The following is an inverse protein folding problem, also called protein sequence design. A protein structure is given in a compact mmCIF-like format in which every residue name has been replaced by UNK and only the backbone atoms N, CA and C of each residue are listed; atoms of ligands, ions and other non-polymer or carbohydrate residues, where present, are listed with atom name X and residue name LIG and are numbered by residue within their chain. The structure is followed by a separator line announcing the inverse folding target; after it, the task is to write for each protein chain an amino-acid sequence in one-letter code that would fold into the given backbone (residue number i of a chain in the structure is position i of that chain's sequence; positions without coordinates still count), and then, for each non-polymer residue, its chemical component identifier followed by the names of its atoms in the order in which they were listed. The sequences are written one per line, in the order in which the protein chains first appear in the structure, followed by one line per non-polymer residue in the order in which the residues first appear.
data_IF_088576588390
#
_entry.id   IF_088576588390
#
_cell.length_a   1.000
_cell.length_b   1.000
_cell.length_c   1.000
_cell.angle_alpha   90.00
_cell.angle_beta   90.00
_cell.angle_gamma   90.00
#
_symmetry.space_group_name_H-M   'P 1'
#
loop_
_entity.id
_entity.type
_entity.pdbx_description
1 polymer ?
#
# COMPACT_ATOMS: atom_id res chain seq x y z
N UNK A 1 28.13 6.90 12.12
CA UNK A 1 27.66 5.45 12.66
C UNK A 1 27.53 5.81 14.20
N UNK A 2 26.38 6.43 14.63
CA UNK A 2 26.51 6.09 16.38
C UNK A 2 25.39 5.01 15.86
N UNK A 3 25.96 3.81 15.46
CA UNK A 3 24.77 2.80 16.01
C UNK A 3 25.28 2.05 17.64
N UNK A 4 24.19 2.16 18.07
CA UNK A 4 23.92 1.46 19.57
C UNK A 4 24.30 -0.08 18.60
N UNK A 5 25.01 -0.70 19.68
CA UNK A 5 25.42 -2.19 19.48
C UNK A 5 23.74 -2.85 18.91
N UNK A 6 24.04 -3.64 17.56
CA UNK A 6 23.21 -4.01 16.87
C UNK A 6 22.09 -5.67 18.14
N UNK A 7 20.95 -5.26 17.68
CA UNK A 7 20.17 -6.14 18.46
C UNK A 7 19.46 -7.08 17.57
N UNK A 8 19.14 -7.09 16.69
CA UNK A 8 18.86 -8.18 15.46
C UNK A 8 19.29 -7.67 13.97
N UNK A 9 19.40 -8.60 13.10
CA UNK A 9 18.95 -8.58 11.59
C UNK A 9 18.25 -9.61 10.95
N UNK A 10 17.49 -9.26 9.82
CA UNK A 10 16.66 -9.80 9.56
C UNK A 10 16.33 -9.59 7.79
N UNK A 11 16.29 -10.66 7.07
CA UNK A 11 16.09 -10.53 5.59
C UNK A 11 14.46 -9.53 5.62
N UNK A 12 14.56 -8.99 4.73
CA UNK A 12 13.62 -7.80 4.15
C UNK A 12 12.32 -8.60 3.50
N UNK A 13 10.79 -8.25 3.43
CA UNK A 13 9.89 -8.32 2.73
C UNK A 13 10.26 -8.33 1.46
N UNK A 14 9.62 -8.49 0.25
CA UNK A 14 9.39 -8.30 -0.99
C UNK A 14 8.59 -7.21 -1.24
N UNK A 15 7.95 -6.91 -0.34
CA UNK A 15 6.63 -5.76 -0.04
C UNK A 15 7.98 -4.57 0.33
N UNK A 16 8.86 -4.64 1.38
CA UNK A 16 9.71 -3.97 1.82
C UNK A 16 10.92 -3.62 1.02
N UNK A 17 11.50 -4.50 0.11
CA UNK A 17 12.29 -3.91 -0.89
C UNK A 17 11.38 -3.60 -1.99
N UNK A 18 10.18 -3.77 -2.05
CA UNK A 18 9.58 -2.69 -3.15
C UNK A 18 9.74 -0.80 -2.77
N UNK A 19 8.86 -1.31 -1.65
CA UNK A 19 9.04 -0.05 -0.35
C UNK A 19 10.41 0.98 -1.31
N UNK A 20 11.54 0.34 -0.73
CA UNK A 20 13.22 0.75 -0.38
C UNK A 20 12.67 1.33 -1.81
N UNK A 21 13.04 0.44 -2.84
CA UNK A 21 13.46 0.66 -4.49
C UNK A 21 12.54 1.53 -4.69
N UNK A 22 11.26 1.92 -4.41
CA UNK A 22 10.81 3.04 -5.18
C UNK A 22 10.63 4.25 -4.71
N UNK A 23 11.34 4.12 -3.12
CA UNK A 23 11.54 5.76 -2.25
C UNK A 23 12.69 5.84 -2.79
N UNK A 24 14.17 5.28 -3.19
CA UNK A 24 15.16 5.60 -3.40
C UNK A 24 14.68 6.30 -4.94
N UNK A 25 14.54 5.47 -5.92
CA UNK A 25 14.37 6.00 -7.67
C UNK A 25 13.35 7.59 -7.25
N UNK A 26 12.33 7.55 -6.12
CA UNK A 26 11.83 8.84 -6.26
C UNK A 26 12.33 9.81 -5.45
N UNK A 27 13.96 10.14 -5.08
CA UNK A 27 13.79 10.27 -3.76
C UNK A 27 13.67 10.99 -2.27
N UNK A 28 12.73 9.91 -2.10
CA UNK A 28 12.03 10.85 -1.02
C UNK A 28 12.01 8.79 0.15
N UNK A 29 12.80 8.50 0.60
CA UNK A 29 12.72 7.40 1.45
C UNK A 29 12.32 7.38 2.54
N UNK A 30 11.17 8.26 2.73
CA UNK A 30 10.46 8.26 4.40
C UNK A 30 9.16 8.92 3.76
N UNK A 31 8.02 8.55 4.24
CA UNK A 31 6.34 9.50 4.32
C UNK A 31 6.29 10.20 5.07
N UNK A 32 5.85 11.53 6.00
CA UNK A 32 5.33 12.75 6.54
C UNK A 32 3.75 12.82 7.02
N UNK A 33 3.85 12.35 7.84
CA UNK A 33 2.27 12.28 8.61
C UNK A 33 2.54 13.70 9.14
N UNK A 34 1.22 14.28 8.46
CA UNK A 34 0.91 15.59 9.54
C UNK A 34 -0.14 15.40 10.81
N UNK A 35 0.05 15.76 12.18
CA UNK A 35 -1.53 15.98 13.33
C UNK A 35 -1.15 17.15 14.13
N UNK A 36 -2.20 17.69 13.82
CA UNK A 36 -2.07 19.09 14.66
C UNK A 36 -2.77 18.43 16.49
N UNK A 37 -1.99 18.69 17.13
CA UNK A 37 -1.80 18.14 18.63
C UNK A 37 -2.41 19.17 19.85
N UNK A 38 -3.09 20.58 19.30
CA UNK A 38 -3.58 21.35 20.37
C UNK A 38 -2.31 22.45 20.74
N UNK A 39 -2.89 22.99 21.64
CA UNK A 39 -2.75 24.23 22.38
C UNK A 39 -1.69 23.50 23.81
N UNK A 40 -1.82 22.62 24.22
CA UNK A 40 -2.09 22.17 25.63
C UNK A 40 -1.10 21.19 25.86
N UNK A 41 -0.44 20.37 24.83
CA UNK A 41 0.55 19.56 24.83
C UNK A 41 1.26 19.76 25.51
N UNK A 42 1.52 18.31 26.89
CA UNK A 42 2.86 17.88 27.40
C UNK A 42 3.82 17.66 26.36
N UNK A 43 4.93 18.96 26.23
CA UNK A 43 5.73 18.62 25.41
C UNK A 43 6.86 16.85 26.09
N UNK A 44 7.15 17.77 27.18
CA UNK A 44 7.80 16.07 27.93
C UNK A 44 6.86 15.03 28.26
N UNK A 45 6.22 14.81 28.43
CA UNK A 45 5.42 13.87 28.55
C UNK A 45 5.32 13.26 27.09
N UNK A 46 4.90 13.77 25.66
CA UNK A 46 5.01 13.32 24.70
C UNK A 46 6.43 12.69 24.24
N UNK A 47 7.41 13.54 24.44
CA UNK A 47 8.75 12.72 24.32
C UNK A 47 9.28 11.50 24.70
N UNK A 48 8.76 11.30 26.66
CA UNK A 48 8.43 10.00 26.95
C UNK A 48 7.65 9.04 26.31
N UNK A 49 6.12 9.13 25.72
CA UNK A 49 5.48 8.27 24.75
C UNK A 49 6.37 7.80 23.74
N UNK A 50 6.76 8.86 23.11
CA UNK A 50 7.64 8.50 21.74
C UNK A 50 8.74 7.06 22.05
N UNK A 51 9.54 7.45 23.15
CA UNK A 51 10.33 6.58 23.86
C UNK A 51 9.74 4.85 24.19
N UNK A 52 9.14 5.38 24.87
CA UNK A 52 8.20 3.93 25.12
C UNK A 52 7.69 2.99 23.66
N UNK A 53 7.11 3.86 22.88
CA UNK A 53 6.99 3.55 21.41
C UNK A 53 7.95 2.78 21.00
N UNK A 54 9.14 3.20 20.47
CA UNK A 54 10.12 2.87 20.20
C UNK A 54 10.90 1.59 20.92
N UNK A 55 10.97 2.17 22.39
CA UNK A 55 10.91 0.64 23.10
C UNK A 55 10.12 -0.96 22.81
N UNK A 56 9.04 -0.34 22.70
CA UNK A 56 7.67 -1.25 22.94
C UNK A 56 8.02 -2.13 21.29
N UNK A 57 8.64 -1.42 19.96
CA UNK A 57 7.89 -2.05 18.50
C UNK A 57 9.82 -1.80 17.88
N UNK A 58 10.58 -2.52 18.04
CA UNK A 58 11.73 -2.67 17.53
C UNK A 58 11.84 -2.15 15.95
N UNK A 59 11.07 -2.37 15.31
CA UNK A 59 10.70 -2.34 13.74
C UNK A 59 10.71 -0.89 13.99
N UNK A 60 10.28 0.15 14.34
CA UNK A 60 9.87 1.72 14.21
C UNK A 60 12.13 2.23 14.74
N UNK A 61 12.70 1.19 15.02
CA UNK A 61 14.11 1.73 15.14
C UNK A 61 14.76 0.86 13.88
N UNK A 62 14.58 0.16 13.24
CA UNK A 62 15.00 -0.78 12.21
C UNK A 62 15.68 0.36 10.81
N UNK A 63 16.89 0.00 10.32
CA UNK A 63 17.87 0.77 9.34
C UNK A 63 17.88 -0.39 8.23
N UNK A 64 17.63 0.02 6.94
CA UNK A 64 17.83 -0.79 5.86
C UNK A 64 19.34 -0.68 5.12
N UNK A 65 19.89 -0.99 5.46
CA UNK A 65 21.47 -0.99 4.75
C UNK A 65 21.83 -2.21 3.28
N UNK A 66 22.09 -1.60 3.01
CA UNK A 66 22.41 -2.60 1.28
C UNK A 66 23.89 -3.36 1.93
N UNK A 67 24.14 -4.29 1.41
CA UNK A 67 25.05 -5.25 1.61
C UNK A 67 25.02 -6.30 0.52
N UNK A 68 25.88 -6.39 -0.78
CA UNK A 68 26.32 -7.16 -1.89
C UNK A 68 24.55 -7.15 -2.61
N UNK A 69 24.39 -5.69 -2.70
CA UNK A 69 23.27 -5.65 -3.35
C UNK A 69 22.05 -6.07 -3.12
N UNK A 70 22.00 -6.37 -1.44
CA UNK A 70 20.98 -6.51 -0.97
C UNK A 70 20.56 -6.29 0.10
N UNK A 71 19.34 -5.26 0.39
CA UNK A 71 18.56 -4.90 1.82
C UNK A 71 18.61 -5.36 2.59
N UNK A 72 18.75 -5.22 4.11
CA UNK A 72 18.88 -6.18 5.38
C UNK A 72 18.20 -4.97 6.27
N UNK A 73 16.74 -5.34 6.88
CA UNK A 73 16.62 -4.90 8.09
C UNK A 73 17.49 -5.38 9.61
N UNK A 74 18.18 -3.96 9.85
CA UNK A 74 18.82 -3.88 10.52
C UNK A 74 18.39 -3.25 12.17
N UNK A 75 18.04 -3.91 13.47
CA UNK A 75 17.30 -3.78 14.45
C UNK A 75 18.32 -2.91 15.42
N UNK A 76 18.92 -1.68 15.83
CA UNK A 76 19.87 -1.36 17.08
C UNK A 76 19.13 -1.75 18.10
N UNK A 77 19.64 -2.03 19.07
CA UNK A 77 19.42 -1.78 20.79
C UNK A 77 18.83 -1.02 21.45
N UNK A 78 19.37 0.44 20.91
CA UNK A 78 18.71 1.58 21.06
C UNK A 78 18.58 2.90 20.14
N UNK A 79 17.79 3.62 20.57
CA UNK A 79 17.93 5.03 19.28
C UNK A 79 17.62 5.68 20.19
N UNK A 80 18.74 6.96 20.25
CA UNK A 80 18.92 8.14 20.30
C UNK A 80 17.45 8.91 20.27
N UNK A 81 16.62 9.41 21.45
CA UNK A 81 15.09 9.69 21.07
C UNK A 81 14.80 10.69 19.86
N UNK A 82 14.56 10.59 18.87
CA UNK A 82 14.32 11.33 17.41
C UNK A 82 13.44 12.44 17.52
N UNK A 83 13.21 13.10 18.40
CA UNK A 83 12.52 14.37 19.23
C UNK A 83 12.96 15.32 18.62
N UNK A 84 12.39 16.47 17.51
CA UNK A 84 12.91 17.21 17.55
C UNK A 84 11.62 18.32 17.72
N UNK A 85 11.99 19.93 18.17
CA UNK A 85 10.96 20.52 18.89
C UNK A 85 11.45 21.81 18.19
N UNK A 86 10.81 22.73 17.18
CA UNK A 86 10.97 24.09 16.57
C UNK A 86 10.04 24.45 16.61
N UNK A 87 10.73 26.02 17.11
CA UNK A 87 9.07 27.25 17.10
C UNK A 87 9.37 27.69 15.82
N UNK A 88 8.15 28.48 15.48
CA UNK A 88 7.81 28.72 13.95
C UNK A 88 6.79 30.09 14.36
N UNK A 89 6.78 30.81 13.42
CA UNK A 89 6.43 31.90 13.51
C UNK A 89 5.27 32.05 12.44
N UNK A 90 5.43 31.21 11.47
CA UNK A 90 4.54 31.00 10.37
C UNK A 90 3.53 30.33 10.71
N UNK A 91 2.62 30.22 9.87
CA UNK A 91 1.49 29.30 9.93
C UNK A 91 1.83 27.94 9.97
N UNK A 92 0.86 26.62 11.00
CA UNK A 92 1.76 25.38 11.02
C UNK A 92 1.60 24.59 9.65
N UNK A 93 0.01 25.03 9.20
CA UNK A 93 0.20 23.76 7.82
C UNK A 93 1.32 24.69 6.60
N UNK A 94 1.83 25.62 6.27
CA UNK A 94 2.80 26.09 5.59
C UNK A 94 3.44 25.86 6.34
N UNK A 95 4.33 25.67 7.73
CA UNK A 95 5.84 25.57 7.71
C UNK A 95 5.60 24.02 7.91
N UNK A 96 4.97 23.51 8.03
CA UNK A 96 5.15 21.59 7.79
C UNK A 96 5.06 21.28 6.42
N UNK A 97 4.53 22.06 5.41
CA UNK A 97 4.82 21.68 4.10
C UNK A 97 6.64 21.76 4.02
N UNK A 98 6.51 23.17 3.90
CA UNK A 98 8.05 23.84 3.76
C UNK A 98 9.09 23.03 4.40
N UNK A 99 9.00 22.24 5.66
CA UNK A 99 9.77 21.40 6.36
C UNK A 99 9.84 20.02 5.43
N UNK A 100 8.70 19.54 5.15
CA UNK A 100 8.84 18.63 4.43
C UNK A 100 9.19 18.19 3.29
N UNK A 101 9.41 19.68 2.30
CA UNK A 101 10.08 19.46 0.93
C UNK A 101 11.36 19.95 1.52
N UNK A 102 12.02 20.30 2.63
CA UNK A 102 13.26 20.60 2.67
C UNK A 102 14.06 19.44 2.93
N UNK A 103 13.38 18.44 4.10
CA UNK A 103 13.59 16.92 4.62
C UNK A 103 13.86 15.91 3.37
N UNK A 104 12.94 16.01 2.43
CA UNK A 104 12.01 14.39 1.73
C UNK A 104 13.87 13.88 1.10
N UNK A 105 14.89 14.76 0.78
CA UNK A 105 15.98 14.06 -0.01
C UNK A 105 16.85 13.93 0.99
N UNK A 106 17.11 14.27 1.94
CA UNK A 106 18.28 13.70 3.03
C UNK A 106 18.47 11.78 3.35
N UNK A 107 17.05 11.74 3.71
CA UNK A 107 17.05 10.38 4.20
C UNK A 107 17.42 9.37 3.24
N UNK A 108 18.80 8.43 3.92
CA UNK A 108 19.56 7.00 3.41
C UNK A 108 18.96 6.02 4.49
N UNK A 109 18.65 4.86 3.17
CA UNK A 109 18.45 3.54 4.17
C UNK A 109 19.45 3.28 5.51
N UNK A 110 20.53 3.41 5.00
CA UNK A 110 21.35 3.49 6.70
C UNK A 110 20.66 4.29 7.58
N UNK A 111 20.26 5.48 7.42
CA UNK A 111 19.47 6.32 8.66
C UNK A 111 18.79 5.66 9.62
N UNK A 112 18.24 5.66 10.02
CA UNK A 112 16.99 5.51 10.98
C UNK A 112 15.58 6.70 10.53
N UNK A 113 14.67 6.16 9.71
CA UNK A 113 13.83 6.79 9.01
C UNK A 113 13.10 7.01 10.20
N UNK A 114 12.01 7.28 11.05
CA UNK A 114 11.51 7.54 12.17
C UNK A 114 11.83 8.60 12.64
N UNK A 115 11.03 9.80 12.70
CA UNK A 115 11.72 11.15 13.40
C UNK A 115 10.34 11.74 13.96
N UNK A 116 10.05 12.36 14.98
CA UNK A 116 8.83 13.18 15.76
C UNK A 116 9.33 14.37 15.53
N UNK A 117 9.04 15.76 14.85
CA UNK A 117 9.28 16.88 14.58
C UNK A 117 7.92 17.24 15.27
N UNK A 118 8.15 18.37 16.44
CA UNK A 118 6.88 18.99 16.73
C UNK A 118 7.13 20.83 16.37
N UNK A 119 6.35 21.21 15.74
CA UNK A 119 6.32 22.55 15.35
C UNK A 119 5.51 23.44 16.16
N UNK A 120 6.16 24.12 17.00
CA UNK A 120 5.12 25.53 18.45
C UNK A 120 5.12 26.91 17.52
N UNK A 121 3.77 26.83 17.50
CA UNK A 121 3.19 27.99 17.24
C UNK A 121 2.98 28.79 18.18
N UNK A 122 2.97 30.08 18.74
CA UNK A 122 2.32 30.49 19.68
C UNK A 122 0.50 30.76 19.70
N UNK A 123 -0.23 30.54 18.74
CA UNK A 123 -1.22 30.87 18.66
C UNK A 123 -2.02 29.48 17.86
N UNK A 124 -1.21 28.64 17.45
CA UNK A 124 -2.21 27.50 16.81
C UNK A 124 -1.36 26.01 17.40
N UNK A 125 -0.93 26.25 18.29
CA UNK A 125 -0.25 25.03 19.11
C UNK A 125 0.71 24.15 18.56
N UNK A 126 0.69 22.77 18.84
CA UNK A 126 2.13 22.17 18.15
C UNK A 126 0.85 21.47 17.19
N UNK A 127 2.38 21.13 15.84
CA UNK A 127 1.84 20.56 15.30
C UNK A 127 2.94 19.85 15.34
N UNK A 128 2.67 17.92 14.40
CA UNK A 128 3.89 17.02 14.69
C UNK A 128 3.71 16.52 12.98
N UNK A 129 5.05 16.07 13.17
CA UNK A 129 5.27 16.13 11.57
C UNK A 129 6.09 14.79 11.92
N UNK A 130 5.22 13.35 11.81
CA UNK A 130 6.00 12.23 12.07
C UNK A 130 6.48 11.31 10.57
N UNK A 131 8.04 11.34 10.17
CA UNK A 131 8.61 10.91 9.41
C UNK A 131 8.99 9.80 9.58
N UNK A 132 8.53 8.41 8.52
CA UNK A 132 8.43 6.90 9.07
C UNK A 132 8.98 6.65 7.42
N UNK A 133 9.47 5.09 7.20
CA UNK A 133 9.55 5.02 5.80
C UNK A 133 8.90 3.98 6.06
N UNK A 134 7.75 3.08 4.61
CA UNK A 134 6.70 2.53 4.40
C UNK A 134 7.58 1.00 4.45
N UNK A 135 9.09 1.05 4.84
CA UNK A 135 9.46 -0.24 4.99
C UNK A 135 9.35 -0.51 6.48
N UNK A 136 8.54 -0.07 7.23
CA UNK A 136 8.28 -0.04 8.77
C UNK A 136 7.06 -0.12 8.79
N UNK A 137 6.09 0.00 7.94
CA UNK A 137 4.54 0.23 8.29
C UNK A 137 3.46 -0.02 7.01
N UNK A 138 2.48 -0.21 7.32
CA UNK A 138 1.71 -0.63 6.31
C UNK A 138 0.04 0.06 6.36
N UNK A 139 -1.22 0.26 5.88
CA UNK A 139 -2.11 0.75 6.31
C UNK A 139 -2.71 0.60 7.86
N UNK A 140 -2.56 -0.82 7.60
CA UNK A 140 -3.54 -1.44 9.22
C UNK A 140 -2.46 -1.61 10.41
N UNK A 141 -1.04 -1.14 10.10
CA UNK A 141 -0.48 -0.76 11.11
C UNK A 141 0.01 0.81 11.66
N UNK A 142 -0.16 1.72 10.80
CA UNK A 142 0.20 2.74 10.99
C UNK A 142 -1.04 3.74 12.33
N UNK A 143 -2.14 3.28 12.01
CA UNK A 143 -2.54 3.96 12.82
C UNK A 143 -2.78 3.39 14.74
N UNK A 144 -2.24 2.11 14.52
CA UNK A 144 -2.26 1.22 16.04
C UNK A 144 -0.48 1.62 16.39
N UNK A 145 0.28 2.19 15.65
CA UNK A 145 1.48 3.41 15.86
C UNK A 145 1.20 4.66 16.95
N UNK A 146 0.18 5.29 16.07
CA UNK A 146 -0.07 6.73 16.82
C UNK A 146 -0.97 6.36 17.70
N UNK A 147 -2.05 5.35 18.06
CA UNK A 147 -3.02 4.92 18.93
C UNK A 147 -1.83 3.99 20.42
N UNK A 148 -0.37 3.65 19.82
CA UNK A 148 -0.03 3.26 20.94
C UNK A 148 0.79 4.51 21.36
N UNK A 149 1.66 5.73 20.59
CA UNK A 149 1.99 7.00 21.60
C UNK A 149 0.95 7.41 22.70
N UNK A 150 -0.52 7.61 22.07
CA UNK A 150 -1.25 8.32 22.66
C UNK A 150 -1.97 7.30 23.79
N UNK A 151 -1.47 5.86 23.93
CA UNK A 151 -1.99 4.70 25.39
C UNK A 151 -0.97 5.77 26.12
N UNK A 152 0.52 5.32 25.56
CA UNK A 152 1.87 5.75 26.51
C UNK A 152 1.87 7.15 27.19
N UNK A 153 1.03 8.01 26.00
CA UNK A 153 0.99 9.77 25.77
C UNK A 153 -0.21 9.93 27.72
N UNK A 154 -1.18 8.56 27.69
CA UNK A 154 -2.01 8.79 28.68
C UNK A 154 -2.11 8.19 29.68
N UNK A 155 -0.70 7.23 29.74
CA UNK A 155 -0.35 5.68 30.39
C UNK A 155 -1.31 5.28 30.57
N UNK A 156 -2.21 4.75 29.75
CA UNK A 156 -3.12 3.01 29.15
C UNK A 156 -1.77 1.98 29.09
N UNK A 157 -1.98 1.01 29.81
CA UNK A 157 -1.63 -0.14 29.65
C UNK A 157 -2.05 -0.70 28.54
N UNK A 158 -0.96 -1.04 27.79
CA UNK A 158 -1.35 -2.06 26.66
C UNK A 158 -0.80 -3.59 26.91
N UNK A 159 -1.67 -4.21 26.23
CA UNK A 159 -1.24 -5.76 26.44
C UNK A 159 -0.29 -6.06 25.28
N UNK A 160 0.20 -7.07 26.19
CA UNK A 160 1.34 -7.82 25.29
C UNK A 160 1.48 -8.54 23.86
N UNK A 161 2.24 -7.76 22.48
CA UNK A 161 1.42 -8.31 21.09
C UNK A 161 2.72 -8.96 20.72
N UNK A 162 2.43 -9.67 19.52
CA UNK A 162 3.39 -10.18 18.82
C UNK A 162 4.83 -9.29 17.78
N UNK A 163 5.56 -9.46 17.96
CA UNK A 163 6.73 -8.63 17.14
C UNK A 163 6.67 -9.24 16.21
N UNK A 164 6.98 -8.18 14.85
CA UNK A 164 7.47 -8.42 13.48
C UNK A 164 8.18 -9.19 13.59
N UNK A 165 8.82 -9.83 13.91
CA UNK A 165 10.01 -11.01 14.01
C UNK A 165 9.27 -12.28 13.40
N UNK A 166 8.29 -12.03 14.52
CA UNK A 166 7.13 -13.53 14.85
C UNK A 166 6.49 -13.87 13.49
N UNK A 167 6.10 -12.45 12.61
CA UNK A 167 5.44 -12.38 11.14
C UNK A 167 6.62 -13.26 10.48
N UNK A 168 7.83 -12.79 10.06
CA UNK A 168 8.92 -13.34 9.39
C UNK A 168 8.95 -14.50 9.55
N UNK A 169 9.56 -14.75 11.12
CA UNK A 169 9.69 -16.73 11.17
C UNK A 169 8.20 -17.34 10.40
N UNK A 170 6.93 -16.81 10.69
CA UNK A 170 6.12 -17.62 10.34
C UNK A 170 5.98 -18.03 8.77
N UNK A 171 6.11 -16.81 8.05
CA UNK A 171 6.00 -16.74 6.51
C UNK A 171 7.26 -17.43 6.15
N UNK A 172 8.05 -17.95 6.51
CA UNK A 172 9.60 -18.75 6.08
C UNK A 172 8.95 -19.76 5.86
N UNK A 173 7.86 -20.12 7.31
CA UNK A 173 7.57 -21.93 7.85
C UNK A 173 6.49 -21.95 6.24
N UNK A 174 5.74 -21.20 5.93
CA UNK A 174 4.71 -21.55 4.96
C UNK A 174 5.33 -21.42 3.70
N UNK A 175 6.78 -20.98 3.39
CA UNK A 175 6.59 -20.85 2.32
C UNK A 175 6.69 -22.39 1.60
N UNK A 176 6.86 -23.48 1.43
CA UNK A 176 6.56 -24.58 1.02
C UNK A 176 5.38 -24.86 0.47
N UNK A 177 4.38 -24.42 1.13
CA UNK A 177 2.67 -24.29 0.77
C UNK A 177 2.53 -23.59 -0.17
N UNK A 178 3.00 -22.09 0.67
CA UNK A 178 2.74 -21.45 -0.75
C UNK A 178 3.21 -21.50 -1.78
N UNK A 179 4.29 -22.14 -2.15
CA UNK A 179 5.13 -22.21 -3.23
C UNK A 179 4.38 -23.62 -4.20
N UNK A 180 3.55 -24.48 -3.12
CA UNK A 180 2.83 -25.30 -4.15
C UNK A 180 1.25 -24.86 -4.43
N UNK A 181 1.14 -23.73 -4.19
CA UNK A 181 -0.60 -23.15 -3.92
C UNK A 181 -0.04 -22.31 -5.29
N UNK A 182 1.02 -21.36 -5.73
CA UNK A 182 1.57 -20.63 -6.42
C UNK A 182 1.82 -21.26 -7.70
N UNK A 183 2.42 -22.45 -7.95
CA UNK A 183 3.09 -23.35 -8.81
C UNK A 183 1.28 -23.64 -9.82
N UNK A 184 0.77 -24.05 -9.11
CA UNK A 184 -0.82 -24.50 -9.43
C UNK A 184 -1.44 -23.26 -10.31
N UNK A 185 -2.03 -22.13 -9.59
CA UNK A 185 -2.33 -21.38 -9.77
C UNK A 185 -1.98 -20.47 -11.30
N UNK A 186 -0.33 -20.37 -11.09
CA UNK A 186 0.46 -19.76 -12.52
C UNK A 186 0.63 -20.32 -13.50
N UNK A 187 0.51 -21.95 -13.53
CA UNK A 187 1.16 -22.77 -14.44
C UNK A 187 0.94 -22.45 -15.76
N UNK A 188 1.40 -22.27 -16.83
CA UNK A 188 1.26 -22.20 -18.08
C UNK A 188 0.85 -20.79 -18.34
N UNK A 189 0.81 -19.85 -16.78
CA UNK A 189 0.19 -18.09 -17.18
C UNK A 189 1.47 -17.37 -18.03
N UNK A 190 1.03 -16.27 -17.95
CA UNK A 190 2.14 -15.01 -18.61
C UNK A 190 1.61 -13.79 -18.34
N UNK A 191 2.55 -12.85 -17.87
CA UNK A 191 1.86 -11.25 -18.15
C UNK A 191 1.55 -10.42 -18.94
N UNK A 192 0.76 -9.95 -19.09
CA UNK A 192 -0.12 -9.43 -19.94
C UNK A 192 0.45 -7.89 -19.88
N UNK A 193 1.31 -7.26 -21.33
CA UNK A 193 1.21 -6.00 -21.79
C UNK A 193 0.77 -4.95 -21.59
N UNK A 194 -0.09 -4.46 -20.49
CA UNK A 194 -0.89 -3.18 -20.52
C UNK A 194 -0.46 -2.21 -21.15
N UNK A 195 0.94 -1.57 -20.42
CA UNK A 195 1.30 -0.40 -20.86
C UNK A 195 1.56 0.00 -22.45
N UNK A 196 2.01 -0.63 -23.09
CA UNK A 196 2.15 -0.64 -24.68
C UNK A 196 0.87 -0.83 -25.54
N UNK A 197 -0.70 -0.66 -24.17
CA UNK A 197 -1.69 -0.95 -25.11
C UNK A 197 -2.50 0.38 -24.55
N UNK A 198 -1.91 1.42 -23.67
CA UNK A 198 -2.59 2.67 -23.38
C UNK A 198 -1.93 3.36 -23.57
N UNK A 199 -0.74 3.71 -23.71
CA UNK A 199 0.20 4.96 -24.55
C UNK A 199 -0.65 5.59 -25.39
N UNK A 200 -0.57 6.81 -25.26
CA UNK A 200 -1.32 8.11 -26.05
C UNK A 200 -0.76 8.09 -27.25
N UNK A 201 -1.13 8.14 -27.94
CA UNK A 201 -0.97 8.52 -29.61
C UNK A 201 0.32 9.65 -29.48
N UNK A 202 1.29 9.81 -30.32
CA UNK A 202 2.11 11.01 -30.10
C UNK A 202 3.34 10.92 -28.59
N UNK A 203 3.01 10.24 -28.15
CA UNK A 203 3.93 10.38 -26.59
C UNK A 203 5.44 10.48 -27.20
N UNK A 204 6.24 11.67 -26.66
CA UNK A 204 7.49 12.22 -27.40
C UNK A 204 8.13 11.18 -26.76
N UNK A 205 9.10 10.38 -27.37
CA UNK A 205 9.99 9.03 -26.44
C UNK A 205 11.27 9.57 -25.99
N UNK A 206 11.42 11.04 -25.47
CA UNK A 206 12.60 11.48 -24.98
C UNK A 206 12.06 12.45 -23.63
N UNK A 207 10.95 12.77 -23.40
CA UNK A 207 10.38 13.68 -21.98
C UNK A 207 10.69 12.85 -20.95
N UNK A 208 10.64 12.88 -19.65
CA UNK A 208 10.76 12.19 -18.75
C UNK A 208 9.28 12.37 -18.07
N UNK A 209 8.68 10.91 -17.86
CA UNK A 209 7.10 10.48 -17.08
C UNK A 209 6.92 11.51 -16.36
N UNK A 210 5.45 11.75 -16.35
CA UNK A 210 4.94 12.77 -14.95
C UNK A 210 3.99 11.95 -14.41
N UNK A 211 4.07 12.44 -13.44
CA UNK A 211 2.60 11.68 -12.73
C UNK A 211 1.91 11.42 -13.10
N UNK A 212 0.81 10.56 -13.23
CA UNK A 212 -1.00 11.21 -13.61
C UNK A 212 -1.78 10.27 -12.26
N UNK A 213 -2.65 10.92 -12.02
CA UNK A 213 -3.80 10.83 -11.08
C UNK A 213 -5.14 11.15 -11.33
N UNK A 214 -6.08 10.14 -11.42
CA UNK A 214 -7.44 10.70 -11.31
C UNK A 214 -7.96 10.02 -10.41
N UNK A 215 -8.94 11.04 -9.33
CA UNK A 215 -9.52 10.78 -8.31
C UNK A 215 -11.14 10.78 -8.56
N UNK A 216 -11.83 10.18 -8.70
CA UNK A 216 -13.10 10.12 -8.74
C UNK A 216 -14.39 9.56 -8.46
N UNK A 217 -15.13 9.89 -7.85
CA UNK A 217 -16.70 9.05 -7.05
C UNK A 217 -17.66 8.53 -8.31
N UNK A 218 -18.00 7.60 -7.92
CA UNK A 218 -19.37 6.35 -9.06
C UNK A 218 -20.17 5.79 -7.67
N UNK A 219 -21.38 5.39 -7.97
CA UNK A 219 -22.25 5.11 -7.52
C UNK A 219 -22.01 3.79 -7.44
N UNK A 220 -22.24 3.14 -6.36
CA UNK A 220 -22.21 2.20 -6.00
C UNK A 220 -23.15 1.39 -6.51
N UNK A 221 -22.47 -0.11 -6.69
CA UNK A 221 -23.79 -1.05 -7.38
C UNK A 221 -23.98 -2.32 -5.98
N UNK A 222 -25.80 -2.35 -6.40
CA UNK A 222 -25.79 -3.60 -5.29
C UNK A 222 -25.24 -4.76 -5.69
N UNK A 223 -24.50 -5.54 -4.52
CA UNK A 223 -24.08 -6.49 -4.93
C UNK A 223 -24.66 -8.10 -4.67
N UNK A 224 -24.40 -8.85 -5.64
CA UNK A 224 -25.39 -9.56 -5.68
C UNK A 224 -24.59 -11.12 -4.83
N UNK A 225 -25.98 -12.01 -3.85
CA UNK A 225 -25.86 -13.05 -2.97
C UNK A 225 -24.39 -12.24 -2.01
N UNK A 226 -23.49 -13.56 -1.87
CA UNK A 226 -22.14 -13.32 -0.98
C UNK A 226 -21.00 -12.63 -1.79
N UNK A 227 -21.31 -11.65 -2.52
CA UNK A 227 -20.30 -11.28 -3.61
C UNK A 227 -19.49 -10.32 -2.54
N UNK A 228 -18.55 -9.86 -2.73
CA UNK A 228 -17.68 -8.80 -2.00
C UNK A 228 -17.07 -7.97 -3.38
N UNK A 229 -17.54 -6.37 -2.72
CA UNK A 229 -16.51 -5.36 -3.44
C UNK A 229 -15.25 -5.54 -3.96
N UNK A 230 -14.30 -6.20 -2.82
CA UNK A 230 -13.06 -6.67 -3.68
C UNK A 230 -13.42 -7.05 -4.92
N UNK A 231 -14.31 -8.49 -4.74
CA UNK A 231 -14.53 -9.57 -5.82
C UNK A 231 -14.84 -9.05 -7.02
N UNK A 232 -15.93 -8.13 -7.11
CA UNK A 232 -16.73 -7.73 -7.85
C UNK A 232 -15.61 -6.73 -8.71
N UNK A 233 -14.84 -6.02 -7.82
CA UNK A 233 -14.19 -5.12 -8.33
C UNK A 233 -12.34 -5.38 -9.63
N UNK A 234 -12.11 -6.62 -9.11
CA UNK A 234 -11.17 -7.47 -9.10
C UNK A 234 -11.79 -7.90 -10.33
N UNK A 235 -12.82 -8.36 -10.62
CA UNK A 235 -13.04 -9.65 -12.19
C UNK A 235 -13.72 -8.49 -12.68
N UNK A 236 -14.21 -6.86 -12.28
CA UNK A 236 -14.61 -5.91 -13.23
C UNK A 236 -12.70 -5.29 -14.24
N UNK A 237 -11.91 -5.41 -13.12
CA UNK A 237 -10.48 -5.16 -13.58
C UNK A 237 -10.11 -6.37 -14.83
N UNK A 238 -10.19 -7.45 -14.21
CA UNK A 238 -9.76 -8.50 -15.05
C UNK A 238 -10.38 -8.23 -16.39
N UNK A 239 -11.66 -8.29 -16.85
CA UNK A 239 -12.37 -7.86 -17.62
C UNK A 239 -11.74 -6.84 -18.42
N UNK A 240 -11.54 -5.52 -17.78
CA UNK A 240 -11.12 -4.03 -18.38
C UNK A 240 -9.68 -4.79 -18.72
N UNK A 241 -9.01 -5.22 -18.69
CA UNK A 241 -7.78 -5.68 -18.68
C UNK A 241 -7.65 -6.30 -19.77
N UNK A 242 -8.55 -7.44 -19.91
CA UNK A 242 -8.47 -8.68 -20.74
C UNK A 242 -8.57 -7.84 -22.17
N UNK A 243 -9.91 -6.61 -22.02
CA UNK A 243 -10.53 -5.83 -23.61
C UNK A 243 -8.82 -4.62 -23.90
N UNK A 244 -8.26 -4.31 -23.32
CA UNK A 244 -7.26 -3.41 -23.34
C UNK A 244 -6.29 -4.49 -23.92
N UNK A 245 -5.97 -5.79 -23.28
CA UNK A 245 -5.12 -6.20 -24.22
C UNK A 245 -5.12 -7.51 -25.11
N UNK A 246 -6.47 -7.24 -25.86
CA UNK A 246 -6.60 -8.69 -26.00
C UNK A 246 -6.65 -9.93 -26.13
N UNK A 247 -6.28 -10.14 -25.01
CA UNK A 247 -6.16 -11.48 -24.16
C UNK A 247 -7.20 -12.00 -22.92
N UNK A 248 -6.85 -13.21 -22.94
CA UNK A 248 -8.34 -14.03 -22.03
C UNK A 248 -7.54 -14.40 -20.44
N UNK A 249 -6.53 -15.18 -20.80
CA UNK A 249 -5.74 -15.41 -19.58
C UNK A 249 -5.14 -14.02 -18.87
N UNK A 250 -5.54 -13.06 -17.97
CA UNK A 250 -5.19 -11.71 -17.23
C UNK A 250 -4.41 -12.29 -16.34
N UNK A 251 -3.29 -11.49 -15.75
CA UNK A 251 -2.85 -11.52 -14.65
C UNK A 251 -2.51 -10.12 -13.94
N UNK A 252 -2.78 -9.91 -12.42
CA UNK A 252 -2.75 -8.46 -12.22
C UNK A 252 -2.37 -8.60 -10.52
N UNK A 253 -1.65 -7.71 -10.21
CA UNK A 253 -1.17 -7.35 -8.75
C UNK A 253 -2.27 -7.22 -8.11
N UNK A 254 -2.41 -7.65 -6.99
CA UNK A 254 -3.90 -7.31 -5.40
C UNK A 254 -2.67 -7.46 -4.57
N UNK A 255 -2.95 -5.59 -3.95
CA UNK A 255 -2.48 -5.42 -2.42
C UNK A 255 -3.63 -6.10 -1.35
N UNK A 256 -2.68 -7.39 -0.57
CA UNK A 256 -3.69 -7.74 0.51
C UNK A 256 -2.50 -7.36 2.23
N UNK A 257 -3.34 -7.39 3.09
CA UNK A 257 -3.12 -6.70 4.36
C UNK A 257 -1.59 -8.05 4.51
N UNK A 258 -1.57 -9.21 4.27
CA UNK A 258 -0.42 -10.03 4.92
C UNK A 258 -0.97 -10.76 6.21
N UNK A 259 -2.38 -10.10 6.81
CA UNK A 259 -3.02 -10.67 7.71
C UNK A 259 -3.77 -11.93 8.08
N UNK A 260 -3.59 -12.96 7.04
CA UNK A 260 -4.26 -14.39 7.10
C UNK A 260 -3.44 -15.27 7.47
N UNK A 261 -2.52 -14.88 8.16
CA UNK A 261 -1.41 -15.87 8.72
C UNK A 261 -2.10 -16.47 10.33
N UNK A 262 -2.35 -17.78 10.46
CA UNK A 262 -2.97 -18.17 11.69
C UNK A 262 -1.90 -17.82 13.11
N UNK A 263 -1.72 -16.79 13.05
CA UNK A 263 -0.70 -16.06 14.19
C UNK A 263 -1.94 -15.28 15.00
N UNK A 264 -1.80 -15.73 16.52
CA UNK A 264 -2.14 -15.23 17.62
C UNK A 264 -1.89 -13.37 17.98
N UNK A 265 -2.62 -12.78 17.52
CA UNK A 265 -2.84 -11.09 18.00
C UNK A 265 -2.02 -10.44 16.44
N UNK A 266 -1.99 -11.57 15.41
CA UNK A 266 -1.63 -10.61 13.90
C UNK A 266 -1.80 -8.85 13.52
N UNK A 267 -3.20 -8.60 13.54
CA UNK A 267 -4.10 -7.60 13.57
C UNK A 267 -3.08 -6.32 14.50
N UNK A 268 -2.72 -6.83 15.67
CA UNK A 268 -1.62 -5.98 16.27
C UNK A 268 -0.24 -6.04 15.71
N UNK A 269 0.10 -6.71 15.32
CA UNK A 269 1.81 -6.73 14.77
C UNK A 269 2.29 -5.79 14.20
N UNK A 270 2.80 -4.62 14.54
CA UNK A 270 3.24 -3.32 13.73
C UNK A 270 4.46 -3.67 12.88
N UNK A 271 4.26 -3.72 11.39
CA UNK A 271 4.71 -3.60 11.06
C UNK A 271 4.63 -3.51 9.25
N UNK A 272 5.23 -3.69 8.43
CA UNK A 272 4.72 -4.03 6.84
C UNK A 272 4.50 -5.47 6.79
N UNK A 273 3.52 -6.24 6.93
CA UNK A 273 3.26 -7.38 6.65
C UNK A 273 2.34 -7.20 5.42
N UNK A 274 1.94 -6.27 4.63
CA UNK A 274 1.41 -6.05 3.39
C UNK A 274 1.92 -6.80 2.45
N UNK A 275 0.90 -7.44 1.07
CA UNK A 275 1.77 -8.09 -0.11
C UNK A 275 1.13 -8.11 -1.12
N UNK A 276 1.86 -7.56 -2.22
CA UNK A 276 1.36 -7.43 -3.41
C UNK A 276 1.12 -9.00 -4.30
N UNK A 277 0.46 -9.66 -4.36
CA UNK A 277 0.01 -11.23 -4.79
C UNK A 277 -0.53 -11.29 -6.39
N UNK A 278 -0.18 -12.06 -7.35
CA UNK A 278 -0.69 -11.91 -8.32
C UNK A 278 -2.21 -12.68 -8.15
N UNK A 279 -2.71 -12.06 -8.86
CA UNK A 279 -4.70 -12.68 -9.49
C UNK A 279 -4.84 -13.03 -10.73
N UNK A 280 -4.83 -14.16 -10.94
CA UNK A 280 -4.94 -14.70 -12.15
C UNK A 280 -6.40 -15.12 -12.24
N UNK A 281 -7.55 -14.72 -13.95
CA UNK A 281 -8.69 -14.62 -14.25
C UNK A 281 -8.44 -15.42 -15.71
N UNK A 282 -8.86 -16.11 -15.83
CA UNK A 282 -8.56 -16.79 -17.68
C UNK A 282 -10.46 -16.62 -17.77
N UNK A 283 -11.02 -15.53 -18.51
CA UNK A 283 -12.12 -15.54 -18.97
C UNK A 283 -12.67 -16.84 -19.72
N UNK A 284 -12.03 -17.62 -20.54
CA UNK A 284 -12.69 -18.58 -21.09
C UNK A 284 -12.99 -19.72 -20.45
N UNK A 285 -12.80 -20.09 -19.58
CA UNK A 285 -13.41 -20.88 -18.35
C UNK A 285 -14.33 -20.34 -17.65
N UNK A 286 -15.35 -19.28 -17.52
CA UNK A 286 -16.12 -18.58 -17.10
C UNK A 286 -17.65 -18.48 -18.46
N UNK A 287 -18.34 -19.11 -18.12
CA UNK A 287 -19.75 -18.77 -18.88
C UNK A 287 -20.62 -17.59 -18.96
N UNK A 288 -20.80 -17.61 -17.59
CA UNK A 288 -21.67 -16.21 -16.82
C UNK A 288 -20.46 -15.68 -15.45
N UNK A 289 -21.11 -14.18 -15.13
CA UNK A 289 -20.68 -13.86 -14.67
C UNK A 289 -20.69 -13.97 -13.40
N UNK A 290 -21.79 -15.05 -12.94
CA UNK A 290 -21.49 -15.69 -11.41
C UNK A 290 -20.62 -17.03 -11.59
N UNK A 291 -20.18 -17.69 -12.33
CA UNK A 291 -19.11 -18.57 -12.03
C UNK A 291 -17.71 -17.41 -12.51
N UNK A 292 -17.75 -16.37 -12.75
CA UNK A 292 -17.04 -15.61 -12.97
C UNK A 292 -16.30 -14.87 -11.30
N UNK A 293 -17.49 -14.13 -10.63
CA UNK A 293 -17.54 -13.72 -9.70
C UNK A 293 -16.68 -14.61 -8.72
N UNK A 294 -17.48 -16.23 -8.19
CA UNK A 294 -17.39 -17.54 -7.43
C UNK A 294 -16.00 -17.51 -7.82
N UNK A 295 -15.32 -17.54 -9.25
CA UNK A 295 -13.77 -18.28 -9.03
C UNK A 295 -12.90 -16.68 -8.48
N UNK A 296 -12.91 -16.13 -8.66
CA UNK A 296 -12.11 -14.91 -8.19
C UNK A 296 -12.55 -14.98 -6.50
N UNK A 297 -13.56 -15.10 -6.65
CA UNK A 297 -13.78 -15.27 -4.80
C UNK A 297 -12.90 -16.72 -4.36
N UNK A 298 -13.32 -17.57 -4.56
CA UNK A 298 -12.51 -18.65 -4.94
C UNK A 298 -11.25 -18.63 -4.35
N UNK A 299 -9.99 -17.60 -5.29
CA UNK A 299 -9.12 -17.64 -5.38
C UNK A 299 -8.11 -16.58 -4.02
N UNK A 300 -9.33 -15.40 -3.71
CA UNK A 300 -9.40 -15.38 -2.45
C UNK A 300 -9.37 -15.92 -1.18
N UNK A 301 -10.35 -16.62 -1.03
CA UNK A 301 -10.78 -17.95 0.04
C UNK A 301 -9.32 -18.59 0.36
N UNK A 302 -9.34 -19.43 -0.79
CA UNK A 302 -8.29 -20.46 -1.10
C UNK A 302 -6.69 -20.09 -1.14
N UNK A 303 -5.89 -18.50 -1.30
CA UNK A 303 -5.36 -18.20 -0.78
C UNK A 303 -4.84 -18.42 0.58
N UNK A 304 -5.48 -18.44 1.56
CA UNK A 304 -5.24 -18.68 2.92
C UNK A 304 -3.71 -18.22 3.49
N UNK A 305 -3.08 -18.60 3.72
CA UNK A 305 -1.30 -18.23 4.39
C UNK A 305 -0.33 -18.30 3.48
N UNK A 306 -0.65 -18.40 2.10
CA UNK A 306 0.28 -18.33 1.16
C UNK A 306 0.27 -16.74 0.67
N UNK A 307 0.19 -15.99 1.09
CA UNK A 307 -0.32 -14.62 0.45
C UNK A 307 1.39 -14.29 1.18
N UNK A 308 2.12 -14.69 1.95
CA UNK A 308 3.14 -14.17 2.78
C UNK A 308 4.34 -14.54 1.98
N UNK A 309 4.23 -14.85 0.76
CA UNK A 309 5.70 -15.30 0.25
C UNK A 309 5.95 -14.03 -0.96
N UNK A 310 6.87 -13.29 -1.21
CA UNK A 310 6.82 -12.08 -1.84
C UNK A 310 6.93 -12.54 -3.40
N UNK A 311 6.51 -11.71 -4.25
CA UNK A 311 6.30 -11.69 -5.59
C UNK A 311 7.68 -12.11 -6.36
N UNK A 312 8.94 -11.72 -6.03
CA UNK A 312 10.21 -12.37 -6.23
C UNK A 312 10.37 -13.95 -6.27
N UNK A 313 9.90 -14.28 -5.52
CA UNK A 313 9.97 -15.65 -4.77
C UNK A 313 9.37 -16.42 -5.86
N UNK A 314 7.69 -16.06 -6.31
CA UNK A 314 6.73 -16.44 -6.80
C UNK A 314 7.40 -17.16 -7.85
N UNK A 315 7.86 -15.67 -8.97
CA UNK A 315 8.42 -15.46 -10.18
C UNK A 315 9.84 -16.79 -10.00
N UNK A 316 10.60 -16.49 -9.36
CA UNK A 316 11.70 -17.57 -9.68
C UNK A 316 11.53 -19.20 -9.61
N UNK A 317 10.30 -19.27 -8.51
CA UNK A 317 10.14 -20.85 -7.69
C UNK A 317 9.19 -21.22 -8.59
N UNK A 318 8.23 -20.46 -8.81
CA UNK A 318 6.74 -20.79 -9.49
C UNK A 318 6.09 -20.41 -10.98
N UNK A 319 6.95 -20.38 -11.25
CA UNK A 319 6.60 -19.93 -12.92
C UNK A 319 7.90 -19.79 -13.97
N UNK A 320 7.46 -19.79 -14.74
CA UNK A 320 8.62 -19.73 -16.22
C UNK A 320 8.83 -18.44 -16.79
N UNK A 321 8.10 -17.07 -16.25
CA UNK A 321 8.43 -15.85 -16.76
C UNK A 321 9.88 -15.22 -16.94
N UNK A 322 10.27 -14.37 -17.04
CA UNK A 322 11.71 -13.83 -16.65
C UNK A 322 12.07 -13.23 -15.43
N UNK A 323 13.23 -13.20 -15.07
CA UNK A 323 13.39 -13.00 -13.62
C UNK A 323 12.95 -11.55 -13.47
N UNK A 324 13.27 -10.51 -14.21
CA UNK A 324 12.89 -9.10 -13.77
C UNK A 324 11.31 -8.79 -14.09
N UNK A 325 10.39 -9.66 -14.39
CA UNK A 325 9.17 -9.58 -14.56
C UNK A 325 8.13 -8.92 -13.24
N UNK A 326 7.53 -7.49 -13.75
CA UNK A 326 6.83 -6.92 -12.92
C UNK A 326 5.32 -7.10 -13.39
N UNK A 327 4.13 -6.24 -12.32
CA UNK A 327 2.97 -6.21 -12.35
C UNK A 327 2.72 -4.87 -13.55
N UNK A 328 2.52 -4.92 -14.20
CA UNK A 328 2.26 -3.66 -15.40
C UNK A 328 0.85 -2.60 -14.36
N UNK A 329 -0.09 -3.93 -13.68
CA UNK A 329 -0.87 -3.63 -12.99
C UNK A 329 -1.38 -3.58 -11.91
N UNK A 330 -1.76 -2.97 -11.02
CA UNK A 330 -2.02 -3.33 -9.34
C UNK A 330 -3.45 -2.75 -8.69
N UNK A 331 -4.28 -3.42 -7.95
CA UNK A 331 -5.22 -3.09 -7.51
C UNK A 331 -5.43 -3.54 -6.38
N UNK A 332 -6.15 -2.33 -5.44
CA UNK A 332 -6.30 -2.57 -4.04
C UNK A 332 -7.97 -2.32 -3.68
N UNK A 333 -9.00 -2.87 -3.33
CA UNK A 333 -10.05 -2.37 -2.25
C UNK A 333 -9.41 -2.35 -0.82
N UNK A 334 -9.97 -1.13 -0.11
CA UNK A 334 -9.54 -0.78 0.66
C UNK A 334 -11.06 -0.22 1.58
N UNK A 335 -11.30 -1.13 2.70
CA UNK A 335 -12.11 -0.74 4.01
C UNK A 335 -11.26 0.23 5.21
N UNK A 336 -10.28 0.74 4.76
CA UNK A 336 -9.78 1.50 6.13
C UNK A 336 -10.02 2.85 5.90
N UNK A 337 -9.70 3.29 6.81
CA UNK A 337 -10.03 4.59 7.05
C UNK A 337 -8.78 5.55 6.81
N UNK A 338 -8.32 6.19 5.14
CA UNK A 338 -7.46 6.49 5.18
C UNK A 338 -6.73 7.67 6.06
N UNK A 339 -7.63 8.99 7.06
CA UNK A 339 -7.59 9.97 7.12
C UNK A 339 -7.80 9.94 8.49
N UNK A 340 -7.56 8.80 9.35
CA UNK A 340 -8.06 8.30 10.92
C UNK A 340 -7.79 9.67 12.11
N UNK A 341 -8.86 9.50 12.99
CA UNK A 341 -8.78 11.01 13.77
C UNK A 341 -8.45 9.94 15.09
N UNK A 342 -7.82 10.78 15.90
CA UNK A 342 -6.84 10.98 17.03
C UNK A 342 -7.50 12.02 17.92
N UNK A 343 -8.21 11.50 19.24
CA UNK A 343 -8.16 12.40 20.46
C UNK A 343 -6.35 12.87 20.99
N UNK A 344 -5.96 14.08 20.93
CA UNK A 344 -4.41 14.12 21.73
C UNK A 344 -5.07 15.60 23.00
N UNK A 345 -5.26 15.28 23.85
CA UNK A 345 -5.35 16.33 24.89
C UNK A 345 -6.40 16.68 24.63
N UNK A 346 -7.34 18.09 24.65
CA UNK A 346 -8.26 18.66 24.27
C UNK A 346 -8.56 18.61 22.46
N UNK A 347 -7.52 18.25 21.67
CA UNK A 347 -7.67 18.12 20.22
C UNK A 347 -8.38 17.25 19.44
N UNK A 348 -9.16 17.50 18.57
CA UNK A 348 -9.13 16.24 17.44
C UNK A 348 -8.17 16.40 16.60
N UNK A 349 -7.12 15.47 16.40
CA UNK A 349 -6.27 15.10 15.69
C UNK A 349 -6.31 14.05 14.42
N UNK A 350 -6.63 14.88 13.41
CA UNK A 350 -6.73 14.16 11.76
C UNK A 350 -5.64 13.85 11.63
N UNK A 351 -5.16 12.78 10.79
CA UNK A 351 -3.93 12.52 10.11
C UNK A 351 -4.10 13.28 8.59
N UNK A 352 -2.95 13.94 8.48
CA UNK A 352 -2.61 14.61 7.14
C UNK A 352 -1.66 13.67 6.67
N UNK A 353 -1.53 13.38 5.09
CA UNK A 353 -0.60 12.77 4.47
C UNK A 353 0.32 14.03 3.93
N UNK A 354 1.39 13.81 3.69
CA UNK A 354 2.25 14.78 2.82
C UNK A 354 2.68 14.23 1.80
N UNK A 355 1.64 14.80 0.46
CA UNK A 355 1.83 14.51 -0.94
C UNK A 355 3.14 15.39 -1.64
N UNK A 356 4.08 14.67 -2.02
CA UNK A 356 5.13 14.91 -2.99
C UNK A 356 4.57 14.79 -4.80
N UNK A 357 3.96 15.71 -5.17
CA UNK A 357 3.43 15.97 -6.20
C UNK A 357 4.59 15.37 -7.66
N UNK A 358 5.86 15.36 -7.13
CA UNK A 358 7.04 14.78 -8.20
C UNK A 358 7.53 13.75 -8.41
N UNK A 359 6.50 12.86 -7.29
CA UNK A 359 6.98 11.34 -7.52
C UNK A 359 5.62 10.87 -8.52
N UNK A 360 6.40 9.84 -9.27
CA UNK A 360 6.15 9.00 -10.57
C UNK A 360 6.37 7.94 -10.19
N UNK A 361 4.38 7.22 -10.11
CA UNK A 361 4.38 5.76 -10.31
C UNK A 361 4.84 5.32 -11.11
N UNK A 362 5.09 3.82 -10.96
CA UNK A 362 5.89 2.90 -12.06
C UNK A 362 5.20 2.06 -12.38
N UNK A 363 3.95 1.56 -12.06
CA UNK A 363 3.15 0.38 -12.72
C UNK A 363 1.30 1.40 -12.40
N UNK A 364 0.40 0.88 -13.63
CA UNK A 364 -0.87 1.64 -13.07
C UNK A 364 -1.39 1.17 -11.92
N UNK A 365 -1.79 1.98 -11.08
CA UNK A 365 -2.26 0.73 -9.53
C UNK A 365 -3.66 1.94 -9.28
N UNK A 366 -4.66 1.21 -8.80
CA UNK A 366 -5.95 1.38 -8.65
C UNK A 366 -6.33 0.94 -7.39
N UNK A 367 -7.17 2.32 -6.38
CA UNK A 367 -7.42 1.67 -5.08
C UNK A 367 -8.76 2.16 -5.71
N UNK A 368 -9.71 1.57 -4.35
CA UNK A 368 -10.80 1.79 -4.55
C UNK A 368 -11.41 1.72 -2.73
N UNK A 369 -12.28 2.31 -2.93
CA UNK A 369 -12.81 2.69 -1.25
C UNK A 369 -14.04 2.15 -1.59
N UNK A 370 -14.96 2.09 -0.46
CA UNK A 370 -16.50 1.84 -0.10
C UNK A 370 -16.84 3.22 0.49
N UNK A 371 -17.43 3.78 0.36
CA UNK A 371 -18.18 5.21 1.07
C UNK A 371 -20.04 4.96 0.79
N UNK A 372 -20.48 5.62 1.53
CA UNK A 372 -21.52 5.35 2.02
C UNK A 372 -22.70 5.01 0.83
N UNK A 373 -22.98 5.96 0.18
CA UNK A 373 -23.44 5.97 -1.39
C UNK A 373 -22.64 5.82 -2.49
N UNK A 374 -21.24 5.45 -2.82
CA UNK A 374 -20.24 5.41 -3.84
C UNK A 374 -19.04 4.86 -3.99
N UNK A 375 -18.34 4.28 -4.88
CA UNK A 375 -17.11 4.34 -4.71
C UNK A 375 -16.13 5.78 -5.16
N UNK A 376 -15.23 6.07 -4.15
CA UNK A 376 -13.99 6.57 -4.51
C UNK A 376 -13.27 5.71 -5.10
N UNK A 377 -12.37 6.18 -6.58
CA UNK A 377 -11.38 5.39 -6.89
C UNK A 377 -10.42 6.34 -7.39
N UNK A 378 -9.16 5.88 -6.64
CA UNK A 378 -8.18 6.58 -7.02
C UNK A 378 -7.37 5.79 -8.06
N UNK A 379 -6.97 6.47 -9.38
CA UNK A 379 -5.94 5.89 -10.69
C UNK A 379 -4.86 6.47 -10.54
N UNK A 380 -3.92 5.97 -10.08
CA UNK A 380 -2.27 6.43 -10.81
C UNK A 380 -1.54 6.03 -11.93
N UNK A 381 -0.54 6.35 -12.22
CA UNK A 381 0.48 5.88 -13.41
C UNK A 381 0.97 7.52 -13.32
N UNK A 382 1.91 7.08 -14.48
CA UNK A 382 2.47 8.21 -15.38
C UNK A 382 2.25 8.41 -16.81
N UNK A 383 2.59 9.52 -17.81
CA UNK A 383 2.40 10.20 -19.17
C UNK A 383 3.11 9.01 -19.71
N UNK A 384 4.27 8.08 -19.56
CA UNK A 384 4.14 7.20 -20.73
C UNK A 384 3.52 5.49 -20.54
N UNK A 385 2.24 5.86 -19.58
CA UNK A 385 1.39 4.58 -19.42
C UNK A 385 0.28 4.83 -20.08
N UNK A 386 -0.40 6.11 -18.98
CA UNK A 386 -1.75 6.78 -19.66
C UNK A 386 -1.92 8.59 -19.53
N UNK A 387 -2.76 8.65 -20.35
CA UNK A 387 -3.31 10.38 -19.67
C UNK A 387 -4.17 9.69 -18.82
N UNK A 388 -4.46 11.84 -18.34
CA UNK A 388 -6.16 11.80 -17.44
C UNK A 388 -7.43 11.46 -18.15
N UNK A 389 -7.38 11.36 -19.41
CA UNK A 389 -8.49 11.29 -19.90
C UNK A 389 -8.95 10.01 -20.39
N UNK A 390 -7.62 9.19 -20.29
CA UNK A 390 -7.99 7.44 -20.88
C UNK A 390 -7.97 7.15 -19.22
N UNK A 391 -7.30 7.39 -18.10
CA UNK A 391 -7.93 7.32 -16.91
C UNK A 391 -9.25 7.40 -16.31
N UNK A 392 -9.47 8.30 -16.79
CA UNK A 392 -11.42 8.40 -16.43
C UNK A 392 -12.34 7.48 -17.49
N UNK A 393 -11.52 7.31 -18.19
CA UNK A 393 -11.92 6.70 -19.18
C UNK A 393 -12.64 5.28 -18.89
N UNK A 394 -11.25 4.64 -18.05
CA UNK A 394 -10.84 3.47 -17.66
C UNK A 394 -11.95 3.18 -16.70
N UNK A 395 -11.97 4.25 -15.96
CA UNK A 395 -12.83 3.90 -14.60
C UNK A 395 -14.23 4.29 -14.77
N UNK A 396 -14.66 4.67 -15.79
CA UNK A 396 -16.17 4.57 -16.47
C UNK A 396 -16.35 3.32 -17.02
N UNK A 397 -15.23 2.77 -17.71
CA UNK A 397 -15.42 1.11 -18.19
C UNK A 397 -15.77 0.35 -16.76
N UNK A 398 -14.84 1.06 -15.97
CA UNK A 398 -14.74 -0.48 -15.04
C UNK A 398 -16.17 -0.16 -13.86
N UNK A 399 -16.59 0.81 -14.15
CA UNK A 399 -18.16 1.27 -13.08
C UNK A 399 -19.13 0.90 -14.29
N UNK A 400 -18.97 0.34 -15.44
CA UNK A 400 -20.00 -0.26 -16.47
C UNK A 400 -20.20 -1.34 -16.17
N UNK A 401 -18.67 -2.13 -16.26
CA UNK A 401 -18.66 -3.78 -16.67
C UNK A 401 -19.19 -3.71 -15.19
N UNK A 402 -19.01 -3.46 -14.16
CA UNK A 402 -19.36 -3.82 -12.92
C UNK A 402 -20.65 -4.00 -12.62
N UNK A 403 -21.50 -2.71 -13.15
CA UNK A 403 -23.08 -2.48 -13.31
C UNK A 403 -23.48 -3.71 -14.54
N UNK A 404 -22.92 -3.99 -15.36
CA UNK A 404 -23.04 -5.25 -16.13
C UNK A 404 -23.23 -6.39 -15.78
N UNK A 405 -21.80 -6.97 -15.12
CA UNK A 405 -21.82 -8.22 -14.10
C UNK A 405 -23.10 -8.26 -13.24
N UNK A 406 -23.56 -7.36 -12.61
CA UNK A 406 -24.57 -7.78 -11.25
C UNK A 406 -25.87 -7.40 -11.96
N UNK A 407 -25.91 -6.97 -13.19
CA UNK A 407 -27.82 -6.71 -13.94
C UNK A 407 -27.38 -8.54 -14.44
N UNK A 408 -26.70 -9.43 -15.17
CA UNK A 408 -26.99 -10.00 -15.93
C UNK A 408 -25.80 -11.40 -15.63
N UNK A 409 -25.75 -11.62 -14.13
CA UNK A 409 -25.67 -12.77 -13.59
C UNK A 409 -25.26 -14.24 -14.27
N UNK A 410 -26.22 -14.69 -14.85
CA UNK A 410 -26.59 -15.62 -15.76
C UNK A 410 -26.80 -16.11 -16.77
N UNK A 411 -26.61 -14.68 -17.20
CA UNK A 411 -26.64 -14.22 -18.69
C UNK A 411 -25.26 -15.09 -19.67
N UNK A 412 -25.20 -15.08 -20.98
CA UNK A 412 -23.52 -15.70 -21.32
C UNK A 412 -22.65 -14.51 -21.54
N UNK A 413 -21.34 -15.23 -20.95
CA UNK A 413 -20.67 -13.97 -20.37
C UNK A 413 -20.86 -12.69 -21.43
N UNK A 414 -19.77 -12.94 -22.35
CA UNK A 414 -19.47 -12.36 -24.03
C UNK A 414 -21.00 -11.73 -24.40
N UNK A 415 -22.11 -12.10 -23.80
CA UNK A 415 -23.47 -11.09 -24.00
C UNK A 415 -23.33 -9.80 -23.20
N UNK A 416 -22.60 -10.02 -21.93
CA UNK A 416 -22.66 -9.26 -20.92
C UNK A 416 -21.81 -7.86 -21.24
N UNK A 417 -20.34 -8.08 -21.75
CA UNK A 417 -19.32 -7.28 -21.55
C UNK A 417 -19.52 -6.35 -22.96
N UNK A 418 -20.35 -6.47 -23.96
CA UNK A 418 -20.68 -5.50 -24.76
C UNK A 418 -19.27 -4.79 -25.56
N UNK A 419 -19.02 -3.87 -26.72
CA UNK A 419 -18.30 -3.00 -26.94
C UNK A 419 -17.93 -2.11 -25.77
N UNK A 420 -16.94 -2.65 -25.55
CA UNK A 420 -15.71 -1.33 -24.42
C UNK A 420 -14.51 -1.22 -25.31
N UNK A 421 -14.92 0.53 -25.84
CA UNK A 421 -14.59 0.95 -26.53
C UNK A 421 -13.47 2.33 -25.56
N UNK A 422 -12.28 1.98 -25.20
CA UNK A 422 -11.38 2.16 -24.95
C UNK A 422 -10.63 3.66 -25.78
N UNK A 423 -10.92 4.00 -26.97
CA UNK A 423 -10.21 4.75 -27.78
C UNK A 423 -10.36 6.19 -27.47
N UNK A 424 -9.54 6.68 -26.93
CA UNK A 424 -9.59 8.33 -27.14
C UNK A 424 -8.88 8.70 -28.44
#
# INVERSE_FOLDING_TARGET
MHAGAVADIFPITNAQATGIHDAIKNGQFANYFLLNLGVDLDIPRFKASCAATLERYPILRATFPSLLGKHWMVIPHYLDLPVRVLDVNEDLAKASNDFCLKEMGYLTPNEPPVEFVLLRHKDQGVRLVLRISHAQYDGVSFPNILQSILNFYNKIEMPAVPGYPTFLVHAARQRPKAMEYWSNILQGSSLAKVESRLLPQGTIPDSPPKRVMVEVNRPKVQLPGSTTNATLISAAWAILISRITTTQDVIYGHTVSGRNSAIEGIEEILGPTLNIIPVRVNLANARTPTELLLAVQEQFLYLGESDSIGFRDIIDNCTDWPADSMFDTIIQHQNIEEHPEFGFSDASARVEFFTNDTTVPQALSMVSYAQPDCFHFKLAGNTAILSVETGEKMIDCLTTIMGRLVSYLDSPLQSCLGDIDLRV
#
